data_IF_606233232443
#
_entry.id   IF_606233232443
#
_cell.length_a   1.000
_cell.length_b   1.000
_cell.length_c   1.000
_cell.angle_alpha   90.00
_cell.angle_beta   90.00
_cell.angle_gamma   90.00
#
_symmetry.space_group_name_H-M   'P 1'
#
loop_
_entity.id
_entity.type
_entity.pdbx_description
1 polymer ?
#
# COMPACT_ATOMS: atom_id res chain seq x y z
N UNK A 1 -23.18 -75.69 -8.78
CA UNK A 1 -22.66 -74.96 -9.34
C UNK A 1 -22.96 -73.49 -8.42
N UNK A 2 -21.37 -72.71 -7.92
CA UNK A 2 -21.42 -71.55 -7.06
C UNK A 2 -21.43 -70.59 -7.95
N UNK A 3 -22.29 -69.50 -7.99
CA UNK A 3 -22.16 -68.14 -8.37
C UNK A 3 -21.97 -67.34 -7.46
N UNK A 4 -20.34 -66.64 -7.45
CA UNK A 4 -19.68 -65.48 -6.95
C UNK A 4 -20.51 -64.64 -6.37
N UNK A 5 -20.20 -64.12 -5.40
CA UNK A 5 -20.66 -62.95 -4.48
C UNK A 5 -19.71 -61.44 -4.93
N UNK A 6 -20.40 -60.49 -5.33
CA UNK A 6 -20.30 -59.18 -5.85
C UNK A 6 -19.71 -58.58 -4.86
N UNK A 7 -18.71 -58.27 -3.84
CA UNK A 7 -18.17 -57.16 -3.29
C UNK A 7 -18.42 -55.92 -3.80
N UNK A 8 -19.29 -54.88 -3.62
CA UNK A 8 -19.02 -53.69 -4.69
C UNK A 8 -19.34 -52.27 -3.14
N UNK A 9 -17.92 -52.18 -2.09
CA UNK A 9 -17.54 -51.41 -1.23
C UNK A 9 -16.54 -50.36 -1.26
N UNK A 10 -17.25 -49.45 -1.93
CA UNK A 10 -16.10 -48.04 -1.62
C UNK A 10 -17.03 -46.74 -1.57
N UNK A 11 -17.43 -46.57 -0.71
CA UNK A 11 -18.04 -44.99 -1.06
C UNK A 11 -16.77 -44.10 -0.44
N UNK A 12 -16.41 -43.27 -1.52
CA UNK A 12 -15.43 -41.60 -1.59
C UNK A 12 -16.66 -41.06 -1.24
N UNK A 13 -16.48 -40.95 0.71
CA UNK A 13 -17.00 -39.53 0.96
C UNK A 13 -15.79 -38.64 0.52
N UNK A 14 -16.16 -37.60 -0.69
CA UNK A 14 -15.71 -36.17 -0.86
C UNK A 14 -15.72 -34.96 0.47
N UNK A 15 -15.14 -35.01 1.11
CA UNK A 15 -15.25 -34.03 2.19
C UNK A 15 -15.53 -32.80 1.44
N UNK A 16 -16.21 -32.01 1.64
CA UNK A 16 -16.61 -30.81 1.91
C UNK A 16 -15.42 -29.95 2.21
N UNK A 17 -14.56 -29.00 1.44
CA UNK A 17 -13.91 -27.82 2.19
C UNK A 17 -15.38 -26.71 2.38
N UNK A 18 -15.43 -26.24 3.72
CA UNK A 18 -15.65 -24.98 4.10
C UNK A 18 -14.78 -24.15 3.38
N UNK A 19 -14.99 -23.51 2.45
CA UNK A 19 -13.83 -22.58 1.89
C UNK A 19 -14.98 -21.60 2.60
N UNK A 20 -13.85 -20.69 3.61
CA UNK A 20 -13.82 -19.98 4.91
C UNK A 20 -14.12 -18.78 3.54
N UNK A 21 -15.11 -18.14 3.39
CA UNK A 21 -15.32 -17.20 2.72
C UNK A 21 -15.39 -15.71 3.83
N UNK A 22 -14.12 -15.78 3.79
CA UNK A 22 -13.43 -14.41 4.96
C UNK A 22 -14.48 -13.27 4.63
N UNK A 23 -15.69 -13.56 5.48
CA UNK A 23 -16.28 -11.67 5.71
C UNK A 23 -15.50 -11.32 6.32
N UNK A 24 -14.65 -10.71 5.57
CA UNK A 24 -14.00 -9.49 6.62
C UNK A 24 -14.94 -8.41 6.44
N UNK A 25 -15.23 -8.27 7.66
CA UNK A 25 -15.87 -7.43 8.07
C UNK A 25 -15.08 -5.61 7.07
N UNK A 26 -16.22 -5.01 7.01
CA UNK A 26 -16.01 -3.71 6.19
C UNK A 26 -15.42 -2.55 7.16
N UNK A 27 -14.41 -2.25 6.80
CA UNK A 27 -13.39 -1.05 7.74
C UNK A 27 -13.13 -0.37 6.33
N UNK A 28 -13.38 -0.36 5.38
CA UNK A 28 -12.67 0.52 3.78
C UNK A 28 -12.70 1.41 4.21
N UNK A 29 -11.55 2.15 4.08
CA UNK A 29 -11.02 3.54 4.48
C UNK A 29 -11.36 4.59 3.23
N UNK A 30 -12.84 4.53 3.18
CA UNK A 30 -13.21 5.87 2.04
C UNK A 30 -13.38 6.98 1.88
N UNK A 31 -12.78 7.81 1.60
CA UNK A 31 -12.93 9.79 1.95
C UNK A 31 -14.03 9.55 1.97
N UNK A 32 -13.97 10.49 3.41
CA UNK A 32 -15.31 11.18 3.99
C UNK A 32 -16.63 9.80 4.93
N UNK A 33 -16.14 8.81 5.37
CA UNK A 33 -16.79 8.02 6.19
C UNK A 33 -15.64 8.21 7.21
N UNK A 34 -16.88 8.17 8.87
CA UNK A 34 -16.27 7.11 9.57
C UNK A 34 -15.28 6.62 9.73
N UNK A 35 -13.30 6.83 9.42
CA UNK A 35 -12.25 6.25 9.36
C UNK A 35 -11.58 6.32 8.38
N UNK A 36 -11.68 7.72 7.67
CA UNK A 36 -11.05 8.11 6.34
C UNK A 36 -10.61 9.18 7.09
N UNK A 37 -9.15 9.98 6.31
CA UNK A 37 -8.58 11.21 6.81
C UNK A 37 -9.10 12.27 6.29
N UNK A 38 -9.25 12.98 7.61
CA UNK A 38 -9.75 14.54 7.27
C UNK A 38 -8.84 15.51 6.39
N UNK A 39 -9.06 16.11 5.44
CA UNK A 39 -8.57 17.16 4.51
C UNK A 39 -8.39 18.64 5.49
N UNK A 40 -7.46 18.95 6.16
CA UNK A 40 -6.93 20.47 6.57
C UNK A 40 -6.52 20.98 5.63
N UNK A 41 -7.29 22.60 5.91
CA UNK A 41 -7.47 23.31 4.61
C UNK A 41 -5.91 24.04 5.00
N UNK A 42 -5.26 24.78 4.03
CA UNK A 42 -4.07 25.31 4.03
C UNK A 42 -3.26 25.32 2.51
N UNK A 43 -1.76 25.86 2.35
CA UNK A 43 -1.19 25.94 1.41
C UNK A 43 0.31 24.91 1.99
N UNK A 44 0.68 24.18 1.55
CA UNK A 44 -0.21 22.98 1.07
C UNK A 44 -1.16 22.55 1.70
N UNK A 45 -2.37 22.17 1.62
CA UNK A 45 -3.32 21.03 2.52
C UNK A 45 -3.25 19.81 2.87
N UNK A 46 -3.17 19.37 4.32
CA UNK A 46 -2.99 17.79 5.01
C UNK A 46 -3.58 17.18 5.22
N UNK A 47 -3.38 16.21 5.20
CA UNK A 47 -4.16 15.04 5.45
C UNK A 47 -4.01 14.52 6.93
N UNK A 48 -4.97 14.51 7.56
CA UNK A 48 -5.05 14.08 9.18
C UNK A 48 -5.49 12.58 9.17
N UNK A 49 -4.83 11.75 9.34
CA UNK A 49 -5.21 10.43 9.62
C UNK A 49 -5.31 10.34 11.44
N UNK A 50 -4.98 11.23 12.32
CA UNK A 50 -4.94 10.80 13.54
C UNK A 50 -3.55 10.44 13.89
N UNK A 51 -3.30 9.95 15.26
CA UNK A 51 -2.45 9.50 16.05
C UNK A 51 -0.60 10.37 15.61
N UNK A 52 -1.09 11.01 15.14
CA UNK A 52 0.47 11.96 14.46
C UNK A 52 0.81 12.08 13.08
N UNK A 53 -0.11 11.79 12.38
CA UNK A 53 0.06 11.23 11.19
C UNK A 53 -0.71 12.15 10.04
N UNK A 54 0.07 13.86 10.06
CA UNK A 54 -0.39 14.42 9.45
C UNK A 54 0.59 14.57 8.06
N UNK A 55 -0.27 14.02 7.11
CA UNK A 55 0.43 14.19 5.66
C UNK A 55 0.59 15.40 4.54
N UNK A 56 1.01 16.47 4.31
CA UNK A 56 0.98 17.09 3.25
C UNK A 56 0.61 16.96 2.01
N UNK A 57 0.04 17.73 1.59
CA UNK A 57 -0.86 17.13 -0.24
C UNK A 57 0.06 17.71 -0.78
N UNK A 58 1.41 17.49 -1.34
CA UNK A 58 2.22 17.98 -1.93
C UNK A 58 3.10 17.14 -2.70
N UNK A 59 3.83 17.41 -3.78
CA UNK A 59 4.46 16.06 -4.62
C UNK A 59 5.47 15.37 -3.39
N UNK A 60 5.91 15.49 -2.38
CA UNK A 60 6.75 14.88 -1.25
C UNK A 60 6.04 13.96 -0.75
N UNK A 61 4.59 13.44 -0.81
CA UNK A 61 4.15 12.12 -0.41
C UNK A 61 4.66 11.13 -0.90
N UNK A 62 4.87 11.49 -2.47
CA UNK A 62 5.17 9.87 -3.13
C UNK A 62 6.59 9.07 -2.75
N UNK A 63 7.44 10.49 -2.39
CA UNK A 63 8.84 9.73 -2.05
C UNK A 63 9.00 9.41 -0.06
N UNK A 64 8.15 9.50 0.56
CA UNK A 64 8.18 9.38 2.26
C UNK A 64 7.56 8.07 2.39
N UNK A 65 7.66 7.71 3.48
CA UNK A 65 7.33 6.53 4.61
C UNK A 65 6.78 7.73 5.40
N UNK A 66 5.54 7.82 5.63
CA UNK A 66 4.62 8.53 6.74
C UNK A 66 3.89 7.68 7.48
N UNK A 67 5.22 7.95 9.28
CA UNK A 67 4.83 7.18 10.13
C UNK A 67 4.03 7.98 11.33
N UNK A 68 2.71 7.38 11.35
CA UNK A 68 1.83 7.43 13.08
C UNK A 68 2.49 6.92 13.93
N UNK A 69 1.47 6.90 15.16
CA UNK A 69 1.42 6.00 16.17
C UNK A 69 1.51 4.93 16.12
N UNK A 70 0.34 4.03 15.30
CA UNK A 70 0.04 2.49 15.05
C UNK A 70 -0.08 2.17 13.35
N UNK A 71 0.64 2.99 12.88
CA UNK A 71 0.30 2.80 10.90
C UNK A 71 1.58 3.27 10.12
N UNK A 72 1.93 2.60 9.51
CA UNK A 72 2.69 3.46 7.82
C UNK A 72 1.80 3.72 7.15
N UNK A 73 1.95 4.75 5.83
CA UNK A 73 1.75 5.06 5.19
C UNK A 73 2.76 5.62 3.75
N UNK A 74 2.33 5.35 2.90
CA UNK A 74 3.09 5.84 1.25
C UNK A 74 2.18 5.81 0.61
N UNK A 75 2.51 6.46 -0.65
CA UNK A 75 1.87 7.38 -1.76
C UNK A 75 2.01 6.49 -3.27
N UNK A 76 1.87 5.95 -4.06
CA UNK A 76 1.44 5.68 -5.65
C UNK A 76 1.17 6.84 -6.81
N UNK A 77 1.59 7.04 -7.51
CA UNK A 77 1.17 7.77 -8.76
C UNK A 77 1.18 7.26 -9.87
N UNK A 78 0.52 6.81 -10.76
CA UNK A 78 0.46 6.67 -12.51
C UNK A 78 -0.23 7.15 -13.30
N UNK A 79 0.17 7.08 -14.12
CA UNK A 79 -0.72 7.67 -15.39
C UNK A 79 -1.04 6.78 -16.71
N UNK A 80 -2.45 6.58 -16.36
CA UNK A 80 -2.72 5.87 -18.01
C UNK A 80 -4.25 6.25 -18.70
N UNK A 81 -4.08 5.44 -19.91
CA UNK A 81 -5.12 5.81 -21.04
C UNK A 81 -6.54 5.33 -20.58
N UNK A 82 -6.21 4.15 -19.39
CA UNK A 82 -7.56 3.61 -18.39
C UNK A 82 -7.78 3.75 -17.19
N UNK A 83 -8.26 4.29 -16.93
CA UNK A 83 -8.75 4.42 -14.95
C UNK A 83 -8.14 3.34 -14.29
N UNK A 84 -8.65 2.31 -14.52
CA UNK A 84 -8.49 1.18 -13.64
C UNK A 84 -6.84 0.60 -13.59
N UNK A 85 -6.54 0.95 -14.81
CA UNK A 85 -5.22 0.45 -15.00
C UNK A 85 -4.01 1.82 -14.35
N UNK A 86 -4.31 3.20 -14.28
CA UNK A 86 -3.76 4.07 -13.36
C UNK A 86 -4.16 3.69 -12.10
N UNK A 87 -5.25 3.73 -11.67
CA UNK A 87 -4.92 3.70 -10.32
C UNK A 87 -4.66 1.91 -9.91
N UNK A 88 -5.01 0.63 -10.69
CA UNK A 88 -3.80 -0.41 -10.15
C UNK A 88 -2.88 0.15 -9.90
N UNK A 89 -1.30 0.60 -11.38
CA UNK A 89 -0.44 1.00 -11.43
C UNK A 89 -0.02 1.53 -9.78
N UNK A 90 -0.76 2.71 -9.62
CA UNK A 90 -0.81 3.94 -8.57
C UNK A 90 -0.82 2.80 -7.31
N UNK A 91 -1.29 1.78 -7.17
CA UNK A 91 -1.40 0.68 -6.04
C UNK A 91 0.16 -0.39 -5.95
N UNK A 92 0.27 -0.76 -7.20
CA UNK A 92 1.42 -1.41 -6.89
C UNK A 92 2.75 -0.04 -6.89
N UNK A 93 2.57 1.02 -7.11
CA UNK A 93 3.49 1.98 -6.67
C UNK A 93 3.73 2.07 -5.29
N UNK A 94 2.28 2.61 -4.83
CA UNK A 94 2.91 2.68 -3.09
C UNK A 94 3.02 1.87 -2.25
N UNK A 95 2.28 0.45 -3.26
CA UNK A 95 3.03 -1.16 -2.48
C UNK A 95 4.53 -1.09 -2.25
N UNK A 96 5.61 -0.99 -3.58
CA UNK A 96 6.62 -1.17 -3.66
C UNK A 96 7.09 0.21 -2.95
N UNK A 97 6.85 1.37 -2.98
CA UNK A 97 7.04 2.43 -1.90
C UNK A 97 7.09 2.03 -0.52
N UNK A 98 6.44 0.92 -0.12
CA UNK A 98 6.13 0.61 1.28
C UNK A 98 7.09 -0.53 2.03
N UNK A 99 6.78 -1.52 1.02
CA UNK A 99 8.18 -2.51 1.15
C UNK A 99 9.34 -2.14 0.77
N UNK A 100 9.94 -1.00 0.07
CA UNK A 100 11.27 -0.69 0.10
C UNK A 100 11.56 0.31 1.28
N UNK A 101 10.75 0.91 1.68
CA UNK A 101 11.00 1.88 2.86
C UNK A 101 10.67 1.58 4.06
N UNK A 102 10.03 0.01 4.40
CA UNK A 102 10.10 -0.62 5.77
C UNK A 102 11.45 -1.46 5.37
N UNK A 103 11.89 -2.00 5.10
CA UNK A 103 13.35 -2.38 4.55
C UNK A 103 14.16 -1.74 4.83
N UNK A 104 14.49 -0.46 4.30
CA UNK A 104 15.42 0.00 4.51
C UNK A 104 15.06 0.48 6.37
N UNK A 105 13.85 0.84 6.96
CA UNK A 105 14.01 1.46 8.18
C UNK A 105 14.22 -0.16 9.26
N UNK A 106 14.38 -1.16 8.52
CA UNK A 106 14.61 -2.06 9.72
C UNK A 106 16.04 -2.61 8.99
N UNK A 107 16.73 -2.57 7.81
CA UNK A 107 17.86 -3.32 7.67
C UNK A 107 19.02 -1.60 7.50
N UNK A 108 18.92 -0.92 7.44
CA UNK A 108 19.77 -0.24 7.34
C UNK A 108 18.88 1.48 7.45
N UNK A 109 18.57 1.93 8.53
CA UNK A 109 17.34 3.03 9.36
C UNK A 109 18.50 4.63 8.85
N UNK A 110 20.20 4.20 8.74
CA UNK A 110 20.84 5.89 8.68
C UNK A 110 20.53 5.93 7.42
N UNK A 111 20.20 4.94 6.45
CA UNK A 111 20.25 5.50 5.30
C UNK A 111 18.69 6.58 4.74
N UNK A 112 17.78 6.29 5.99
CA UNK A 112 16.74 7.44 6.34
C UNK A 112 17.11 8.86 7.30
N UNK A 113 16.53 9.67 6.71
CA UNK A 113 16.03 10.75 7.33
C UNK A 113 14.88 10.97 7.93
N UNK A 114 14.98 12.00 9.17
CA UNK A 114 13.34 12.34 9.15
C UNK A 114 12.75 13.56 8.23
N UNK A 115 11.94 13.12 8.12
CA UNK A 115 11.26 14.75 7.30
C UNK A 115 10.00 15.19 7.67
N UNK A 116 10.17 16.12 7.94
CA UNK A 116 8.98 17.27 8.52
C UNK A 116 8.07 16.62 9.70
N UNK A 117 7.14 16.06 10.61
CA UNK A 117 6.85 15.50 11.86
C UNK A 117 6.54 14.40 11.67
N UNK A 118 6.43 13.73 10.94
CA UNK A 118 6.07 12.22 11.03
C UNK A 118 6.77 11.19 9.13
N UNK A 119 7.37 12.17 8.53
CA UNK A 119 7.32 11.32 7.43
C UNK A 119 9.27 10.68 7.77
N UNK A 120 9.73 9.74 6.85
CA UNK A 120 11.02 9.32 6.61
C UNK A 120 11.44 9.56 5.22
N UNK A 121 11.95 9.26 4.73
CA UNK A 121 12.92 9.63 3.58
C UNK A 121 14.25 9.36 3.41
N UNK A 122 14.46 8.85 1.89
CA UNK A 122 15.77 8.42 1.55
C UNK A 122 16.70 9.63 1.69
N UNK A 123 18.15 9.67 2.43
CA UNK A 123 18.87 10.66 2.55
C UNK A 123 19.27 11.04 1.51
N UNK A 124 19.86 10.35 0.25
CA UNK A 124 19.99 10.82 -0.76
C UNK A 124 19.11 10.79 -1.75
N UNK A 125 18.02 10.62 -1.61
CA UNK A 125 16.63 10.72 -2.67
C UNK A 125 16.80 9.68 -3.54
N UNK A 126 18.06 8.84 -3.75
CA UNK A 126 18.19 7.55 -4.99
C UNK A 126 17.52 6.82 -4.65
N UNK A 127 16.86 6.02 -5.45
CA UNK A 127 15.83 4.99 -4.96
C UNK A 127 16.90 3.44 -4.72
N UNK A 128 17.90 3.61 -5.60
CA UNK A 128 18.91 2.91 -5.47
C UNK A 128 19.78 2.49 -3.92
N UNK A 129 19.68 3.55 -3.26
CA UNK A 129 20.48 3.84 -1.94
C UNK A 129 19.62 3.08 -0.93
N UNK A 130 18.32 2.82 -1.21
CA UNK A 130 17.72 1.62 -0.34
C UNK A 130 17.76 0.48 -0.42
N UNK A 131 17.12 -0.24 0.43
CA UNK A 131 17.06 -1.82 0.72
C UNK A 131 16.41 -2.43 -0.30
N UNK A 132 16.54 -3.21 -0.97
CA UNK A 132 15.78 -3.98 -2.43
C UNK A 132 15.56 -5.32 -1.39
N UNK A 133 14.25 -5.81 -1.72
CA UNK A 133 13.75 -7.12 -1.45
C UNK A 133 12.57 -7.30 -1.67
N UNK A 134 11.93 -8.22 -0.91
CA UNK A 134 10.57 -8.77 -0.76
C UNK A 134 10.13 -8.62 0.23
N UNK A 135 8.90 -8.59 0.66
CA UNK A 135 8.26 -9.10 1.93
C UNK A 135 6.45 -8.78 1.60
N UNK A 136 6.08 -9.91 2.17
CA UNK A 136 4.10 -9.58 2.23
C UNK A 136 3.91 -8.64 3.19
N UNK A 137 3.24 -7.81 3.37
CA UNK A 137 2.71 -6.92 3.71
C UNK A 137 1.13 -6.83 3.43
N UNK A 138 0.53 -6.86 5.32
CA UNK A 138 -1.10 -7.03 5.29
C UNK A 138 -1.88 -5.52 4.78
N UNK A 139 -1.56 -5.14 4.42
CA UNK A 139 -1.71 -3.28 4.06
C UNK A 139 -2.64 -3.32 3.12
N UNK A 140 -3.30 -1.96 3.12
CA UNK A 140 -4.38 -1.63 2.25
C UNK A 140 -4.12 -0.57 1.91
N UNK A 141 -5.03 -0.78 0.41
CA UNK A 141 -5.24 0.64 0.05
C UNK A 141 -6.03 1.50 0.43
N UNK A 142 -5.63 2.83 0.35
CA UNK A 142 -5.97 4.19 0.94
C UNK A 142 -6.26 5.31 0.26
N UNK A 143 -7.32 5.96 0.45
CA UNK A 143 -7.65 7.19 -0.80
C UNK A 143 -7.45 7.19 -2.04
N UNK A 144 -7.75 6.18 -2.82
CA UNK A 144 -7.85 6.17 -4.02
C UNK A 144 -8.17 7.30 -4.62
N UNK A 145 -7.41 8.01 -5.97
CA UNK A 145 -8.08 9.56 -6.32
C UNK A 145 -7.70 9.49 -7.53
N UNK A 146 -8.56 10.10 -8.77
CA UNK A 146 -7.56 10.54 -9.83
C UNK A 146 -7.78 11.84 -9.86
N UNK A 147 -7.47 12.46 -11.16
CA UNK A 147 -7.79 14.29 -11.44
C UNK A 147 -9.37 14.65 -11.83
N UNK A 148 -10.09 13.56 -12.10
CA UNK A 148 -11.58 13.65 -11.97
C UNK A 148 -12.16 14.31 -10.22
N UNK A 149 -11.41 14.00 -9.46
CA UNK A 149 -11.47 14.11 -8.29
C UNK A 149 -10.67 15.26 -7.76
N UNK A 150 -9.88 15.70 -8.45
CA UNK A 150 -8.79 16.17 -7.53
C UNK A 150 -8.06 17.81 -8.40
N UNK A 151 -9.14 18.45 -9.18
CA UNK A 151 -8.81 19.21 -9.79
C UNK A 151 -7.80 20.10 -9.16
N UNK A 152 -6.65 20.29 -10.50
CA UNK A 152 -5.59 20.42 -9.96
C UNK A 152 -4.85 20.98 -8.66
N UNK A 153 -4.84 19.15 -7.95
CA UNK A 153 -3.89 19.11 -6.35
C UNK A 153 -2.65 18.42 -6.68
N UNK A 154 -2.05 18.26 -7.77
CA UNK A 154 -0.89 17.91 -8.34
C UNK A 154 -0.54 18.49 -9.44
N UNK A 155 0.37 19.71 -9.69
CA UNK A 155 1.20 20.33 -10.68
C UNK A 155 2.45 20.17 -10.34
N UNK A 156 2.91 18.16 -11.32
CA UNK A 156 3.89 17.64 -11.50
C UNK A 156 4.34 17.19 -12.61
N UNK A 157 4.66 17.91 -13.80
CA UNK A 157 5.38 16.98 -15.63
C UNK A 157 4.08 16.21 -15.07
N UNK A 158 3.50 16.68 -16.42
CA UNK A 158 2.78 15.64 -17.53
C UNK A 158 3.44 15.02 -18.41
N UNK A 159 4.56 13.94 -18.16
CA UNK A 159 4.84 13.42 -18.84
C UNK A 159 4.12 12.45 -20.19
N UNK A 160 3.88 12.78 -21.29
CA UNK A 160 3.76 11.67 -22.63
C UNK A 160 2.67 11.23 -22.62
N UNK A 161 1.17 11.42 -22.44
CA UNK A 161 -0.05 11.13 -22.86
C UNK A 161 -0.90 11.84 -22.95
N UNK A 162 -0.98 13.33 -23.35
CA UNK A 162 -2.00 13.63 -24.06
C UNK A 162 -3.10 14.47 -22.52
N UNK A 163 -4.05 15.39 -23.42
CA UNK A 163 -5.16 15.33 -22.27
C UNK A 163 -6.15 14.55 -21.88
N UNK A 164 -6.01 13.21 -22.68
CA UNK A 164 -7.19 12.04 -22.31
C UNK A 164 -6.69 10.97 -21.36
N UNK A 165 -5.65 11.21 -20.61
CA UNK A 165 -4.91 10.74 -19.56
C UNK A 165 -5.71 10.77 -18.20
N UNK A 166 -5.69 9.70 -17.61
CA UNK A 166 -6.07 9.21 -16.29
C UNK A 166 -4.72 9.57 -15.24
N UNK A 167 -4.81 10.27 -14.78
CA UNK A 167 -3.78 10.51 -13.26
C UNK A 167 -4.54 10.19 -11.91
N UNK A 168 -3.48 8.88 -11.60
CA UNK A 168 -4.55 8.27 -10.62
C UNK A 168 -3.11 8.65 -9.31
N UNK A 169 -3.86 8.31 -7.69
CA UNK A 169 -2.76 8.45 -6.77
C UNK A 169 -3.64 7.79 -5.86
N UNK A 170 -2.87 6.28 -4.92
CA UNK A 170 -3.71 5.93 -4.19
C UNK A 170 -2.17 5.77 -2.88
N UNK A 171 -2.72 5.83 -1.73
CA UNK A 171 -2.05 5.43 -0.45
C UNK A 171 -1.87 4.04 -0.23
N UNK A 172 -1.12 3.50 0.21
CA UNK A 172 -0.75 2.22 1.03
C UNK A 172 -1.10 1.81 2.46
N UNK A 173 -1.39 1.38 3.18
CA UNK A 173 -1.19 1.79 4.81
C UNK A 173 -1.25 0.36 5.39
N UNK A 174 -0.10 0.24 6.27
CA UNK A 174 0.13 -1.04 6.85
C UNK A 174 -0.25 -0.75 8.51
N UNK A 175 -0.64 -1.33 9.25
CA UNK A 175 -0.82 -1.20 10.60
C UNK A 175 0.37 -2.02 11.23
N UNK A 176 1.04 -1.49 12.21
CA UNK A 176 2.17 -1.44 13.09
C UNK A 176 2.30 -3.36 14.27
N UNK A 177 0.53 -3.05 14.60
CA UNK A 177 0.02 -3.97 15.26
C UNK A 177 0.16 -5.36 14.34
N UNK A 178 -0.16 -5.37 12.93
CA UNK A 178 -0.11 -6.48 12.16
C UNK A 178 1.13 -7.05 11.33
N UNK A 179 2.22 -5.51 11.43
CA UNK A 179 3.97 -5.78 11.19
C UNK A 179 4.81 -5.03 12.23
N UNK A 180 5.18 -5.21 12.83
CA UNK A 180 6.49 -4.96 13.53
C UNK A 180 8.01 -4.93 12.21
N UNK A 181 8.82 -4.02 12.71
CA UNK A 181 10.28 -3.98 12.11
C UNK A 181 10.58 -5.01 12.33
N UNK A 182 10.58 -5.51 13.50
CA UNK A 182 11.26 -7.06 13.78
C UNK A 182 10.51 -8.29 13.06
N UNK A 183 8.97 -8.19 12.45
CA UNK A 183 8.78 -8.94 11.62
C UNK A 183 9.04 -8.60 10.15
N UNK A 184 9.32 -7.62 9.82
CA UNK A 184 10.54 -7.13 8.35
C UNK A 184 11.50 -7.99 8.69
N UNK A 185 12.34 -7.87 9.32
CA UNK A 185 13.32 -8.41 9.77
C UNK A 185 13.92 -10.05 9.29
N UNK A 186 12.65 -10.67 10.09
CA UNK A 186 12.44 -11.75 10.60
C UNK A 186 11.63 -13.06 8.80
N UNK A 187 11.09 -11.85 8.29
CA UNK A 187 10.25 -12.41 7.01
C UNK A 187 11.08 -11.92 5.15
N UNK A 188 11.94 -10.75 5.49
CA UNK A 188 12.38 -10.16 4.43
C UNK A 188 12.98 -11.51 3.70
N UNK A 189 13.04 -11.49 2.40
CA UNK A 189 14.25 -11.65 1.33
C UNK A 189 14.59 -10.42 0.81
N UNK A 190 16.12 -10.60 1.01
CA UNK A 190 16.79 -9.58 0.63
C UNK A 190 17.22 -10.36 -0.69
N UNK A 191 17.28 -9.16 -1.65
CA UNK A 191 17.83 -8.97 -2.99
C UNK A 191 19.12 -8.63 -2.63
N UNK A 192 19.95 -9.62 -3.37
CA UNK A 192 22.21 -8.71 -2.52
C UNK A 192 22.19 -8.18 -3.67
N UNK A 193 22.47 -7.16 -3.68
CA UNK A 193 23.00 -6.17 -4.38
C UNK A 193 24.43 -5.93 -5.00
#
# INVERSE_FOLDING_TARGET
>A
MLRRHALAGLAIIALALPAAARQRSDDGVVKGRKGGPNMIKGDPPRLDFGGGLLIPMNASIFKTLWEGEDRWVTYGRSVARQETRAMQQAEVAATGTMKLMLLTQAFAPERLVRFETCGWRGRTGDAKDLVLGEIALPGRPVMPTTDRVNGAATGAETDGLGEDAWHAVTGYMVMKKDVTLADVKARAQLIEG
#
